data_IF_159058213959
#
_entry.id   IF_159058213959
#
_cell.length_a   1.000
_cell.length_b   1.000
_cell.length_c   1.000
_cell.angle_alpha   90.00
_cell.angle_beta   90.00
_cell.angle_gamma   90.00
#
_symmetry.space_group_name_H-M   'P 1'
#
loop_
_entity.id
_entity.type
_entity.pdbx_description
1 polymer ?
#
# COMPACT_ATOMS: atom_id res chain seq x y z
N UNK A 1 30.78 29.35 33.12
CA UNK A 1 30.68 28.21 31.65
C UNK A 1 29.71 27.11 31.66
N UNK A 2 28.60 27.55 31.81
CA UNK A 2 27.49 27.02 32.16
C UNK A 2 26.59 27.16 30.38
N UNK A 3 26.27 28.55 30.30
CA UNK A 3 25.61 28.70 28.87
C UNK A 3 26.13 28.05 27.88
N UNK A 4 27.13 27.78 27.41
CA UNK A 4 27.71 27.20 26.09
C UNK A 4 27.21 25.44 26.03
N UNK A 5 27.07 24.82 27.61
CA UNK A 5 27.39 24.01 27.22
C UNK A 5 25.52 23.15 27.13
N UNK A 6 24.79 24.21 27.92
CA UNK A 6 23.61 24.35 27.51
C UNK A 6 23.14 24.82 26.30
N UNK A 7 23.63 25.35 25.07
CA UNK A 7 23.25 25.17 23.99
C UNK A 7 23.85 24.22 23.19
N UNK A 8 25.20 23.55 23.40
CA UNK A 8 25.64 22.04 22.84
C UNK A 8 24.64 21.18 23.05
N UNK A 9 23.91 21.26 24.30
CA UNK A 9 22.73 20.26 24.58
C UNK A 9 21.48 20.01 23.97
N UNK A 10 20.94 21.37 23.58
CA UNK A 10 19.99 21.65 22.42
C UNK A 10 20.24 21.25 21.54
N UNK A 11 21.40 21.82 20.62
CA UNK A 11 21.91 21.72 19.36
C UNK A 11 21.80 19.67 19.12
N UNK A 12 22.53 18.81 20.35
CA UNK A 12 22.27 17.48 20.17
C UNK A 12 20.79 17.28 20.37
N UNK A 13 19.77 17.98 20.99
CA UNK A 13 18.50 17.17 20.84
C UNK A 13 17.72 17.78 19.79
N UNK A 14 18.34 18.64 19.35
CA UNK A 14 17.31 19.03 17.93
C UNK A 14 17.99 18.31 16.72
N UNK A 15 19.20 18.02 16.95
CA UNK A 15 19.74 17.16 15.88
C UNK A 15 19.27 15.62 16.08
N UNK A 16 19.40 15.22 17.52
CA UNK A 16 19.01 13.71 17.59
C UNK A 16 17.32 13.74 17.68
N UNK A 17 16.14 14.84 17.60
CA UNK A 17 15.15 14.79 17.09
C UNK A 17 15.11 14.80 15.43
N UNK A 18 16.05 15.10 14.72
CA UNK A 18 16.38 15.04 13.22
C UNK A 18 16.73 13.73 12.79
N UNK A 19 17.62 13.29 13.32
CA UNK A 19 17.81 11.55 13.07
C UNK A 19 16.90 10.83 13.62
N UNK A 20 16.10 10.73 12.24
CA UNK A 20 15.73 9.73 12.53
C UNK A 20 14.16 8.77 13.61
N UNK A 21 13.27 9.92 13.20
CA UNK A 21 11.64 8.91 12.91
C UNK A 21 12.33 8.64 11.72
N UNK A 22 12.65 6.99 11.55
CA UNK A 22 12.38 6.49 10.39
C UNK A 22 10.47 6.36 10.55
N UNK A 23 10.53 7.15 9.38
CA UNK A 23 9.54 6.92 9.17
C UNK A 23 8.77 5.95 8.40
N UNK A 24 7.70 4.93 9.23
CA UNK A 24 8.07 3.37 8.92
C UNK A 24 6.43 3.55 8.39
N UNK A 25 6.57 3.56 6.81
CA UNK A 25 5.08 4.45 6.17
C UNK A 25 4.28 2.55 5.87
N UNK A 26 3.15 2.74 6.46
CA UNK A 26 2.40 1.76 6.25
C UNK A 26 1.10 1.79 5.64
N UNK A 27 0.28 0.85 4.98
CA UNK A 27 -0.65 1.09 4.09
C UNK A 27 -2.02 1.51 4.87
N UNK A 28 -2.15 1.47 5.70
CA UNK A 28 -2.86 2.04 7.11
C UNK A 28 -2.65 3.79 7.21
N UNK A 29 -1.99 4.15 6.85
CA UNK A 29 -0.86 5.61 6.99
C UNK A 29 -1.82 6.27 5.75
N UNK A 30 -2.92 5.48 5.01
CA UNK A 30 -3.51 6.50 3.97
C UNK A 30 -5.09 6.81 4.91
N UNK A 31 -5.57 6.06 5.86
CA UNK A 31 -6.61 6.21 6.13
C UNK A 31 -7.44 7.77 6.41
N UNK A 32 -8.51 8.15 5.77
CA UNK A 32 -9.19 9.53 5.83
C UNK A 32 -8.08 10.42 5.03
N UNK A 33 -6.68 10.21 4.54
CA UNK A 33 -5.77 11.11 3.60
C UNK A 33 -6.90 11.81 2.37
N UNK A 34 -6.78 13.16 2.97
CA UNK A 34 -7.95 14.29 1.73
C UNK A 34 -6.87 15.18 0.61
N UNK A 35 -7.32 14.54 -0.45
CA UNK A 35 -6.53 15.68 -1.63
C UNK A 35 -7.35 15.97 -2.44
N UNK A 36 -6.75 17.04 -3.62
CA UNK A 36 -7.48 17.61 -4.74
C UNK A 36 -7.18 17.03 -6.17
N UNK A 37 -7.56 16.61 -7.00
CA UNK A 37 -7.53 16.51 -8.57
C UNK A 37 -8.25 17.57 -9.30
N UNK A 38 -6.49 18.21 -10.30
CA UNK A 38 -7.65 18.78 -11.13
C UNK A 38 -7.18 18.62 -12.27
N UNK A 39 -8.72 17.63 -13.25
CA UNK A 39 -8.50 17.43 -14.30
C UNK A 39 -7.63 17.87 -15.51
N UNK A 40 -7.55 19.61 -15.85
CA UNK A 40 -7.15 20.11 -16.48
C UNK A 40 -5.88 20.15 -16.23
N UNK A 41 -4.86 19.94 -15.02
CA UNK A 41 -3.88 19.77 -14.92
C UNK A 41 -2.95 18.32 -14.92
N UNK A 42 -3.14 17.80 -14.42
CA UNK A 42 -3.11 16.01 -14.22
C UNK A 42 -3.07 15.93 -15.82
N UNK A 43 -1.80 15.99 -16.26
CA UNK A 43 -1.78 14.77 -17.23
C UNK A 43 -1.18 13.86 -17.20
N UNK A 44 -0.05 13.50 -15.76
CA UNK A 44 -0.46 11.35 -15.75
C UNK A 44 -1.17 11.00 -15.37
N UNK A 45 -0.93 9.60 -15.15
CA UNK A 45 -2.41 8.51 -14.67
C UNK A 45 -1.66 8.70 -13.10
N UNK A 46 -0.56 8.80 -12.38
CA UNK A 46 0.38 8.74 -11.37
C UNK A 46 0.21 10.01 -10.81
N UNK A 47 -0.65 10.67 -9.46
CA UNK A 47 -0.24 11.77 -8.92
C UNK A 47 0.15 11.17 -7.63
N UNK A 48 1.22 11.82 -7.24
CA UNK A 48 1.62 12.13 -6.12
C UNK A 48 0.43 12.69 -4.83
N UNK A 49 0.61 11.59 -4.11
CA UNK A 49 -0.23 12.26 -2.76
C UNK A 49 0.39 12.58 -1.81
N UNK A 50 1.51 11.79 -1.78
CA UNK A 50 2.65 11.68 -0.18
C UNK A 50 4.08 12.03 -0.65
N UNK A 51 5.22 12.10 -0.09
CA UNK A 51 6.11 11.96 -0.68
C UNK A 51 6.86 12.72 0.14
N UNK A 52 7.95 11.69 0.74
CA UNK A 52 8.94 12.29 1.85
C UNK A 52 10.38 11.41 1.25
N UNK A 53 11.25 11.38 2.19
CA UNK A 53 12.76 11.17 2.34
C UNK A 53 12.61 9.44 1.45
N UNK A 54 11.96 8.61 1.83
CA UNK A 54 12.10 7.34 1.81
C UNK A 54 10.88 6.62 1.07
N UNK A 55 9.83 7.41 1.09
CA UNK A 55 8.93 6.34 0.27
C UNK A 55 8.24 8.15 -0.56
N UNK A 56 7.48 7.04 -1.49
CA UNK A 56 6.26 8.31 -2.63
C UNK A 56 5.14 7.27 -2.48
N UNK A 57 3.74 7.95 -1.92
CA UNK A 57 2.25 7.21 -2.38
C UNK A 57 2.01 8.06 -3.68
N UNK A 58 1.28 7.23 -4.59
CA UNK A 58 0.68 7.44 -5.52
C UNK A 58 -0.68 7.00 -5.62
N UNK A 59 -1.48 8.05 -6.10
CA UNK A 59 -2.47 8.19 -6.62
C UNK A 59 -2.93 7.43 -8.18
N UNK A 60 -3.28 6.09 -8.48
CA UNK A 60 -3.55 5.99 -9.86
C UNK A 60 -4.73 6.23 -10.30
N UNK A 61 -5.24 7.23 -11.45
CA UNK A 61 -6.19 8.12 -11.74
C UNK A 61 -6.46 7.80 -12.79
N UNK A 62 -7.56 7.54 -12.68
CA UNK A 62 -8.25 6.76 -14.15
C UNK A 62 -8.98 8.22 -14.37
N UNK A 63 -9.43 8.60 -15.72
CA UNK A 63 -10.53 9.95 -15.89
C UNK A 63 -11.86 9.20 -16.11
N UNK A 64 -11.77 8.52 -16.64
CA UNK A 64 -13.45 7.75 -16.48
C UNK A 64 -13.95 7.36 -15.36
N UNK A 65 -13.88 7.29 -14.13
CA UNK A 65 -14.14 7.11 -12.62
C UNK A 65 -14.41 8.74 -12.47
N UNK A 66 -14.34 9.56 -13.28
CA UNK A 66 -14.80 11.48 -12.62
C UNK A 66 -15.67 12.13 -13.69
N UNK A 67 -16.44 11.22 -13.70
CA UNK A 67 -17.60 11.88 -14.40
C UNK A 67 -18.64 12.19 -13.73
N UNK A 68 -18.52 12.81 -12.18
CA UNK A 68 -19.76 13.25 -11.40
C UNK A 68 -20.51 14.73 -11.80
N UNK A 69 -21.53 15.25 -11.91
CA UNK A 69 -22.71 16.24 -11.71
C UNK A 69 -22.09 17.41 -10.38
N UNK A 70 -21.73 17.92 -10.54
CA UNK A 70 -21.14 19.19 -10.14
C UNK A 70 -21.77 18.96 -8.53
N UNK A 71 -21.53 19.06 -7.48
CA UNK A 71 -22.06 19.04 -5.89
C UNK A 71 -22.59 17.44 -5.69
N UNK A 72 -22.24 16.64 -6.44
CA UNK A 72 -22.49 15.05 -6.29
C UNK A 72 -21.11 14.87 -5.84
N UNK A 73 -21.21 13.58 -5.14
CA UNK A 73 -20.00 12.44 -4.60
C UNK A 73 -20.30 11.64 -4.91
N UNK A 74 -19.24 9.99 -5.51
CA UNK A 74 -19.74 8.86 -5.20
C UNK A 74 -18.60 8.16 -4.15
N UNK A 75 -18.97 7.29 -4.12
CA UNK A 75 -17.74 5.89 -3.60
C UNK A 75 -17.48 5.35 -4.40
N UNK A 76 -16.24 4.73 -4.45
CA UNK A 76 -15.77 4.23 -5.52
C UNK A 76 -14.70 3.54 -5.13
N UNK A 77 -13.77 3.00 -5.61
CA UNK A 77 -12.00 2.59 -5.55
C UNK A 77 -11.05 3.08 -5.64
N UNK A 78 -10.37 3.91 -4.83
CA UNK A 78 -8.94 4.44 -5.08
C UNK A 78 -7.86 2.92 -5.83
N UNK A 79 -7.37 3.29 -6.25
CA UNK A 79 -5.76 2.69 -6.25
C UNK A 79 -4.99 3.24 -6.19
N UNK A 80 -3.81 2.55 -5.18
CA UNK A 80 -2.75 3.35 -4.15
C UNK A 80 -1.28 2.56 -4.41
N UNK A 81 -0.32 3.16 -4.84
CA UNK A 81 0.76 2.95 -4.76
C UNK A 81 1.89 3.28 -4.02
N UNK A 82 2.30 2.82 -2.96
CA UNK A 82 3.33 2.98 -1.62
C UNK A 82 4.46 2.52 -2.24
N UNK A 83 5.16 3.70 -2.60
CA UNK A 83 6.75 3.41 -3.52
C UNK A 83 7.74 3.39 -2.48
N UNK A 84 8.62 2.10 -2.37
CA UNK A 84 9.70 2.59 -0.89
C UNK A 84 11.02 2.89 -2.23
N UNK A 85 11.63 3.78 -1.98
CA UNK A 85 12.86 4.42 -2.47
C UNK A 85 14.05 3.43 -2.25
N UNK A 86 14.03 2.86 -1.15
CA UNK A 86 15.49 1.98 -0.49
C UNK A 86 14.96 0.91 -1.57
N UNK A 87 14.31 -0.15 -1.79
CA UNK A 87 13.82 -0.98 -2.17
C UNK A 87 13.68 -0.78 -4.10
N UNK A 88 13.95 0.29 -4.13
CA UNK A 88 12.89 0.96 -5.79
C UNK A 88 11.89 -0.01 -6.24
N UNK A 89 10.88 -0.68 -5.27
CA UNK A 89 9.56 -0.92 -5.39
C UNK A 89 8.31 -0.29 -4.93
N UNK A 90 7.60 -0.27 -5.87
CA UNK A 90 6.18 -0.57 -5.48
C UNK A 90 4.68 -1.49 -4.55
N UNK A 91 4.32 -1.10 -3.91
CA UNK A 91 3.21 -2.08 -3.30
C UNK A 91 1.69 -1.11 -4.07
N UNK A 92 1.43 -2.11 -4.80
CA UNK A 92 0.30 -1.79 -5.53
C UNK A 92 -1.13 -2.38 -4.85
N UNK A 93 -2.36 -1.17 -4.65
CA UNK A 93 -3.35 -1.65 -3.04
C UNK A 93 -4.38 -1.12 -3.64
N UNK A 94 -5.75 -1.09 -4.01
CA UNK A 94 -6.81 -0.98 -3.89
C UNK A 94 -7.71 -0.65 -2.68
N UNK A 95 -7.97 0.52 -2.09
CA UNK A 95 -9.05 1.25 -0.91
C UNK A 95 -10.47 1.82 -1.58
N UNK A 96 -10.92 2.00 -0.60
CA UNK A 96 -12.36 2.42 -0.54
C UNK A 96 -12.00 4.10 -0.96
N UNK A 97 -12.56 5.06 -1.56
CA UNK A 97 -12.60 6.01 -2.06
C UNK A 97 -13.99 7.11 -1.70
N UNK A 98 -14.46 8.33 -1.22
CA UNK A 98 -15.16 8.96 -1.66
C UNK A 98 -14.44 10.37 -2.43
N UNK A 99 -15.33 10.58 -3.62
CA UNK A 99 -14.89 11.18 -4.41
C UNK A 99 -16.33 12.64 -4.18
N UNK A 100 -15.93 13.88 -4.18
CA UNK A 100 -16.80 14.94 -4.83
C UNK A 100 -16.40 15.81 -6.02
N UNK A 101 -17.17 16.19 -6.59
CA UNK A 101 -17.01 17.51 -7.54
C UNK A 101 -17.01 18.65 -6.98
N UNK A 102 -15.80 19.60 -6.80
CA UNK A 102 -16.14 20.72 -5.91
C UNK A 102 -16.48 21.56 -7.22
N UNK A 103 -15.76 21.74 -8.13
CA UNK A 103 -15.88 22.60 -9.33
C UNK A 103 -16.03 21.55 -10.64
N UNK A 104 -15.95 21.71 -12.20
CA UNK A 104 -16.39 21.80 -12.61
C UNK A 104 -14.83 20.72 -13.61
N UNK A 105 -13.58 20.58 -12.76
CA UNK A 105 -12.92 20.10 -13.58
C UNK A 105 -11.59 19.42 -11.95
N UNK A 106 -12.44 19.80 -10.72
CA UNK A 106 -11.82 19.94 -9.50
C UNK A 106 -12.59 18.78 -8.63
N UNK A 107 -11.63 17.70 -8.20
CA UNK A 107 -12.52 16.77 -7.54
C UNK A 107 -11.85 15.98 -5.86
N UNK A 108 -12.47 16.68 -5.17
CA UNK A 108 -11.85 16.32 -3.52
C UNK A 108 -11.96 14.66 -3.51
N UNK A 109 -10.96 14.16 -2.85
CA UNK A 109 -10.48 12.34 -3.22
C UNK A 109 -10.55 12.21 -1.75
N UNK A 110 -11.44 11.18 -0.87
CA UNK A 110 -10.78 11.24 0.83
C UNK A 110 -10.79 9.41 0.31
N UNK A 111 -9.86 8.70 0.87
CA UNK A 111 -9.52 7.24 0.77
C UNK A 111 -9.72 6.72 2.15
N UNK A 112 -10.57 5.89 2.27
CA UNK A 112 -10.63 4.85 3.41
C UNK A 112 -10.08 3.49 3.29
N UNK A 113 -9.68 3.04 4.17
CA UNK A 113 -9.00 1.61 4.84
C UNK A 113 -9.80 0.95 4.68
N UNK A 114 -11.15 1.16 5.51
CA UNK A 114 -11.61 0.33 6.62
C UNK A 114 -10.95 -0.15 8.25
N UNK A 115 -9.63 0.04 8.27
CA UNK A 115 -8.85 -0.52 9.37
C UNK A 115 -9.26 -0.52 10.42
N UNK A 116 -10.22 0.45 10.88
CA UNK A 116 -11.33 0.02 12.26
C UNK A 116 -12.09 -0.88 12.12
N UNK A 117 -12.68 -1.37 10.40
CA UNK A 117 -13.33 -3.06 11.06
C UNK A 117 -12.34 -4.14 11.26
N UNK A 118 -12.60 -4.65 11.66
CA UNK A 118 -11.64 -6.55 11.56
C UNK A 118 -11.14 -7.26 10.70
N UNK A 119 -12.65 -6.43 9.53
CA UNK A 119 -12.48 -7.46 7.99
C UNK A 119 -11.66 -6.43 7.26
N UNK A 120 -10.72 -6.80 6.55
CA UNK A 120 -10.04 -6.34 5.55
C UNK A 120 -10.76 -6.44 4.26
N UNK A 121 -10.89 -5.19 3.30
CA UNK A 121 -11.44 -4.63 2.01
C UNK A 121 -10.28 -5.57 0.75
N UNK A 122 -8.95 -6.01 1.43
CA UNK A 122 -7.87 -6.48 0.19
C UNK A 122 -7.59 -8.12 0.65
N UNK A 123 -7.98 -8.56 -0.81
CA UNK A 123 -8.15 -9.66 -0.59
C UNK A 123 -6.67 -9.82 -1.18
N UNK A 124 -5.94 -9.16 -1.98
CA UNK A 124 -5.08 -8.85 -3.23
C UNK A 124 -4.11 -7.61 -3.29
N UNK A 125 -2.74 -7.65 -3.94
CA UNK A 125 -1.63 -6.58 -3.56
C UNK A 125 -1.16 -6.87 -4.83
N UNK A 126 -0.54 -6.09 -5.38
CA UNK A 126 0.80 -6.63 -6.49
C UNK A 126 2.27 -5.49 -5.96
N UNK A 127 3.20 -5.99 -6.47
CA UNK A 127 4.39 -5.54 -6.38
C UNK A 127 5.16 -5.22 -7.47
N UNK A 128 5.08 -3.96 -7.86
CA UNK A 128 5.82 -2.85 -8.75
C UNK A 128 7.08 -2.80 -8.70
N UNK A 129 7.88 -2.84 -10.04
CA UNK A 129 9.25 -2.51 -9.99
C UNK A 129 8.90 -0.84 -10.41
N UNK A 130 10.28 -0.12 -10.58
CA UNK A 130 10.78 1.13 -10.61
C UNK A 130 9.65 2.04 -11.32
N UNK A 131 9.61 1.13 -12.69
CA UNK A 131 8.57 1.20 -13.77
C UNK A 131 7.37 1.30 -13.73
N UNK A 132 6.94 0.96 -12.86
CA UNK A 132 5.84 0.34 -12.24
C UNK A 132 5.14 -0.85 -13.35
N UNK A 133 5.51 -1.97 -13.57
CA UNK A 133 5.75 -3.24 -13.78
C UNK A 133 5.28 -3.93 -12.71
N UNK A 134 4.09 -4.89 -12.96
CA UNK A 134 4.19 -5.65 -12.05
C UNK A 134 5.33 -6.92 -12.05
N UNK A 135 5.81 -6.83 -10.70
CA UNK A 135 6.91 -8.06 -10.79
C UNK A 135 6.22 -9.21 -10.01
N UNK A 136 5.71 -8.64 -8.83
CA UNK A 136 4.74 -10.05 -7.88
C UNK A 136 3.83 -9.74 -7.30
N UNK A 137 2.59 -10.79 -6.99
CA UNK A 137 1.43 -10.61 -6.05
C UNK A 137 1.59 -11.19 -5.19
N UNK A 138 0.58 -10.21 -4.25
CA UNK A 138 0.56 -11.05 -3.06
C UNK A 138 -1.10 -11.36 -2.53
N UNK A 139 -1.26 -12.52 -2.02
CA UNK A 139 -2.37 -12.96 -1.62
C UNK A 139 -2.58 -12.97 0.17
N UNK A 140 -3.62 -12.28 0.57
CA UNK A 140 -3.54 -12.02 2.15
C UNK A 140 -4.86 -13.22 2.11
N UNK A 141 -4.43 -13.92 3.54
CA UNK A 141 -5.78 -14.77 4.15
C UNK A 141 -5.48 -14.35 5.52
N UNK A 142 -6.84 -14.31 6.26
CA UNK A 142 -7.07 -14.29 7.52
C UNK A 142 -7.20 -15.71 8.60
N UNK A 143 -6.43 -16.18 8.99
CA UNK A 143 -5.81 -17.66 9.81
C UNK A 143 -6.70 -17.54 11.08
N UNK A 144 -7.70 -17.89 10.92
CA UNK A 144 -8.58 -18.43 12.48
C UNK A 144 -8.40 -18.90 13.36
N UNK A 145 -8.03 -18.47 14.66
CA UNK A 145 -7.71 -19.18 15.81
C UNK A 145 -8.27 -20.83 15.96
N UNK A 146 -7.28 -22.14 16.04
CA UNK A 146 -7.86 -23.19 16.09
C UNK A 146 -8.99 -23.32 17.26
N UNK A 147 -10.09 -24.28 17.10
CA UNK A 147 -10.78 -23.90 18.24
C UNK A 147 -10.53 -25.06 19.26
N UNK A 148 -10.46 -24.93 20.53
CA UNK A 148 -11.31 -23.87 21.21
C UNK A 148 -10.41 -22.61 21.76
N UNK A 149 -9.04 -22.16 20.99
CA UNK A 149 -8.88 -20.99 21.36
C UNK A 149 -9.46 -19.56 21.09
N UNK A 150 -9.81 -18.76 21.93
CA UNK A 150 -10.81 -17.50 21.48
C UNK A 150 -9.44 -16.53 21.64
N UNK A 151 -8.41 -16.41 20.76
CA UNK A 151 -7.26 -15.70 21.10
C UNK A 151 -7.12 -14.77 19.60
N UNK A 152 -5.97 -14.33 19.73
CA UNK A 152 -5.64 -12.99 18.80
C UNK A 152 -5.66 -13.39 16.94
N UNK A 153 -6.55 -13.39 16.13
CA UNK A 153 -6.07 -13.61 14.93
C UNK A 153 -5.60 -13.39 14.62
N UNK A 154 -4.61 -14.20 13.90
CA UNK A 154 -2.85 -14.23 13.02
C UNK A 154 -3.45 -13.80 11.29
N UNK A 155 -2.52 -13.95 10.86
CA UNK A 155 -2.97 -13.42 9.51
C UNK A 155 -1.88 -13.81 8.84
N UNK A 156 -1.78 -14.34 7.04
CA UNK A 156 -0.47 -15.04 6.33
C UNK A 156 -0.74 -14.13 5.22
N UNK A 157 -0.06 -13.78 4.34
CA UNK A 157 -0.08 -13.80 3.04
C UNK A 157 1.12 -14.20 2.62
N UNK A 158 0.98 -14.91 1.18
CA UNK A 158 1.62 -15.27 0.13
C UNK A 158 2.35 -14.35 -1.24
N UNK A 159 3.30 -14.77 -1.01
CA UNK A 159 4.16 -13.57 -2.47
C UNK A 159 4.38 -14.92 -3.61
N UNK A 160 3.70 -14.68 -5.08
CA UNK A 160 4.17 -15.09 -5.63
C UNK A 160 4.66 -14.38 -6.76
N UNK A 161 5.97 -15.32 -7.47
CA UNK A 161 6.37 -14.12 -8.95
C UNK A 161 5.44 -14.00 -10.15
N UNK A 162 4.86 -13.02 -10.66
CA UNK A 162 4.20 -12.74 -11.64
C UNK A 162 4.78 -13.55 -13.03
N UNK A 163 5.57 -13.97 -13.46
CA UNK A 163 6.58 -14.93 -14.38
C UNK A 163 6.49 -15.98 -14.24
N UNK A 164 6.74 -16.47 -13.01
CA UNK A 164 6.98 -17.63 -12.52
C UNK A 164 6.19 -18.29 -11.15
N UNK A 165 4.91 -18.40 -11.70
CA UNK A 165 3.84 -18.80 -10.35
C UNK A 165 4.53 -19.76 -9.92
N UNK A 166 5.28 -21.08 -10.07
CA UNK A 166 5.80 -21.92 -9.08
C UNK A 166 6.52 -21.50 -7.75
N UNK A 167 7.23 -20.07 -7.87
CA UNK A 167 8.14 -19.55 -6.94
C UNK A 167 6.77 -18.69 -6.09
N UNK A 168 6.38 -19.03 -4.85
CA UNK A 168 6.17 -18.68 -3.89
C UNK A 168 6.13 -18.69 -2.05
N UNK A 169 6.02 -17.94 -1.49
CA UNK A 169 6.67 -17.71 -0.05
C UNK A 169 5.42 -17.32 0.52
N UNK A 170 5.20 -18.10 1.61
CA UNK A 170 4.36 -18.05 2.97
C UNK A 170 4.50 -17.18 4.02
N UNK A 171 4.03 -16.29 4.33
CA UNK A 171 4.60 -15.46 5.63
C UNK A 171 3.19 -15.17 6.32
N UNK A 172 3.64 -15.83 7.58
CA UNK A 172 2.87 -16.00 9.21
C UNK A 172 3.15 -14.30 9.99
N UNK A 173 1.92 -13.50 9.76
CA UNK A 173 2.06 -12.28 10.67
C UNK A 173 1.44 -12.00 11.90
N UNK A 174 1.81 -11.05 12.49
CA UNK A 174 0.86 -10.92 13.67
C UNK A 174 0.16 -9.83 14.11
N UNK A 175 -1.54 -10.00 13.25
CA UNK A 175 -2.52 -8.83 12.74
C UNK A 175 -2.95 -9.01 11.36
N UNK A 176 -2.79 -7.31 11.08
CA UNK A 176 -3.49 -7.45 9.72
C UNK A 176 -2.80 -6.58 8.86
N UNK A 177 -2.18 -7.56 7.36
CA UNK A 177 -1.46 -6.68 6.41
C UNK A 177 -1.28 -5.80 6.25
N UNK A 178 -2.10 -4.27 6.38
CA UNK A 178 -2.57 -2.89 5.99
C UNK A 178 -1.53 -2.17 6.98
N UNK A 179 -1.32 -2.80 8.70
CA UNK A 179 -0.34 -2.11 9.44
C UNK A 179 1.26 -3.18 9.66
N UNK A 180 1.59 -3.81 8.60
CA UNK A 180 2.80 -4.19 8.64
C UNK A 180 3.28 -2.92 7.11
N UNK A 181 4.96 -2.91 7.83
CA UNK A 181 5.57 -1.57 7.72
C UNK A 181 5.43 -2.11 6.14
N UNK A 182 5.74 -1.14 5.15
CA UNK A 182 5.64 -1.17 3.36
C UNK A 182 7.62 -2.29 3.06
N UNK A 183 8.19 -1.48 3.77
CA UNK A 183 9.68 -1.87 3.86
C UNK A 183 9.62 -3.92 4.40
N UNK A 184 8.84 -3.96 5.14
CA UNK A 184 8.79 -5.15 6.07
C UNK A 184 8.50 -6.26 4.97
N UNK A 185 7.61 -6.03 4.52
CA UNK A 185 6.72 -6.68 3.52
C UNK A 185 7.64 -6.77 2.11
N UNK A 186 7.94 -5.22 1.52
CA UNK A 186 9.19 -5.70 0.59
C UNK A 186 10.37 -7.00 0.38
N UNK A 187 10.91 -6.56 1.99
CA UNK A 187 12.31 -7.11 2.49
C UNK A 187 11.71 -8.92 2.58
N UNK A 188 10.37 -9.42 2.48
CA UNK A 188 10.21 -10.69 2.24
C UNK A 188 10.07 -11.67 1.00
N UNK A 189 9.99 -10.65 -0.14
CA UNK A 189 10.59 -11.05 -1.24
C UNK A 189 12.32 -11.99 -1.55
N UNK A 190 12.92 -11.38 -0.69
CA UNK A 190 14.32 -11.52 -0.92
C UNK A 190 14.60 -12.75 -0.03
N UNK A 191 13.27 -13.88 0.27
CA UNK A 191 13.50 -14.53 0.91
C UNK A 191 12.74 -15.94 -0.06
N UNK A 192 12.07 -15.32 -0.94
CA UNK A 192 11.54 -16.30 -2.54
C UNK A 192 12.51 -17.13 -2.41
N UNK A 193 12.44 -18.46 -2.25
CA UNK A 193 13.26 -19.53 -2.33
C UNK A 193 13.73 -19.70 -4.22
N UNK A 194 14.47 -19.39 -4.78
CA UNK A 194 14.56 -19.53 -6.31
C UNK A 194 14.81 -21.21 -6.50
N UNK A 195 15.02 -22.34 -5.32
CA UNK A 195 15.75 -23.47 -5.95
C UNK A 195 14.28 -24.25 -5.51
N UNK A 196 13.31 -24.01 -4.10
CA UNK A 196 12.19 -24.57 -3.89
C UNK A 196 10.83 -24.48 -4.85
N UNK A 197 10.62 -25.37 -6.19
CA UNK A 197 9.30 -25.89 -7.23
C UNK A 197 8.80 -26.25 -6.20
N UNK A 198 7.83 -26.11 -5.02
CA UNK A 198 6.75 -26.59 -4.37
C UNK A 198 6.04 -27.73 -5.58
N UNK A 199 6.38 -28.91 -5.12
CA UNK A 199 5.97 -30.06 -6.64
C UNK A 199 4.44 -29.80 -6.10
N UNK A 200 3.64 -29.59 -6.28
CA UNK A 200 1.81 -29.43 -6.93
C UNK A 200 1.84 -28.35 -7.47
N UNK A 201 0.85 -28.46 -8.91
CA UNK A 201 0.48 -27.31 -9.60
C UNK A 201 0.63 -26.16 -9.29
N UNK A 202 1.97 -25.05 -10.00
CA UNK A 202 1.98 -23.79 -10.47
C UNK A 202 0.65 -23.16 -10.18
N UNK A 203 0.01 -23.26 -9.43
CA UNK A 203 -1.35 -22.60 -9.41
C UNK A 203 -0.87 -20.86 -9.12
N UNK A 204 -1.49 -19.88 -10.17
CA UNK A 204 -1.79 -18.20 -9.46
C UNK A 204 -2.41 -18.32 -8.16
N UNK A 205 -1.96 -17.47 -6.95
CA UNK A 205 -2.37 -17.47 -5.91
C UNK A 205 -3.58 -16.17 -6.58
N UNK A 206 -3.29 -15.25 -7.50
CA UNK A 206 -4.51 -14.39 -7.90
C UNK A 206 -5.69 -14.99 -8.63
N UNK A 207 -6.93 -14.78 -8.91
CA UNK A 207 -7.91 -15.35 -9.47
C UNK A 207 -7.42 -14.40 -10.74
N UNK A 208 -8.63 -14.87 -12.00
CA UNK A 208 -8.37 -13.48 -13.25
C UNK A 208 -9.46 -12.35 -12.87
N UNK A 209 -10.38 -12.61 -11.76
CA UNK A 209 -11.03 -11.70 -10.98
C UNK A 209 -10.14 -10.43 -10.67
N UNK A 210 -9.15 -10.83 -9.64
CA UNK A 210 -8.77 -9.92 -9.00
C UNK A 210 -7.59 -9.25 -10.21
N UNK A 211 -7.19 -10.35 -10.92
CA UNK A 211 -6.48 -9.31 -12.18
C UNK A 211 -7.23 -8.33 -12.89
N UNK A 212 -8.43 -8.53 -13.35
CA UNK A 212 -8.91 -7.42 -14.31
C UNK A 212 -9.37 -6.30 -13.17
N UNK A 213 -9.41 -6.52 -12.05
CA UNK A 213 -9.59 -5.03 -10.89
C UNK A 213 -7.95 -4.46 -10.85
N UNK A 214 -7.01 -5.54 -10.97
CA UNK A 214 -5.85 -4.40 -11.18
C UNK A 214 -5.45 -3.88 -12.80
N UNK A 215 -5.86 -4.80 -13.36
CA UNK A 215 -5.59 -4.60 -15.35
C UNK A 215 -7.05 -4.71 -15.82
N UNK A 216 -8.04 -3.26 -15.37
CA UNK A 216 -8.67 -3.02 -16.37
C UNK A 216 -8.05 -3.24 -18.49
N UNK A 217 -8.63 -3.86 -19.28
CA UNK A 217 -8.62 -4.38 -20.48
C UNK A 217 -9.25 -3.04 -21.09
#
# INVERSE_FOLDING_TARGET
MELKQLNNIIILIAIACNISVFSQTKLADIENKEFSINLKKEKSNFIKISDDANYSIYYVFDKKDFDLKKGLGTNGIAKVIFFSKKYNKGIFSIFEQVAYREKRNVYNIRIRTGSYDKNMFVSSLAILDKDFNYEYFIKYYHLPPPPPDKGIYKSSFIIQDSKNYCRTNDIVIKGNLIYEKIDDILSSIQTLDTNKINGKECDRIINNLDFNDFFKK
#
